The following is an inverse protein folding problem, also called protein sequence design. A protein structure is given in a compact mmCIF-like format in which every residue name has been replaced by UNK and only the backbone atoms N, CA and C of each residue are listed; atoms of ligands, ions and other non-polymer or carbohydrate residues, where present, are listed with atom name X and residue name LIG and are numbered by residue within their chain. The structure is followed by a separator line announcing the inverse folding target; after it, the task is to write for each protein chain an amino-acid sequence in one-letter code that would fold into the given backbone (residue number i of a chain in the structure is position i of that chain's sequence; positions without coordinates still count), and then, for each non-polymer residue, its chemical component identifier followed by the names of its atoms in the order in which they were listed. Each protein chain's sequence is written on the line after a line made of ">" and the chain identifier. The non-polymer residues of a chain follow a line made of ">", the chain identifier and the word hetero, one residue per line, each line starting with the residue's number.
data_IF_339947249113
#
_entry.id   IF_339947249113
#
_cell.length_a   1.000
_cell.length_b   1.000
_cell.length_c   1.000
_cell.angle_alpha   90.00
_cell.angle_beta   90.00
_cell.angle_gamma   90.00
#
_symmetry.space_group_name_H-M   'P 1'
#
loop_
_entity.id
_entity.type
_entity.pdbx_description
1 polymer ?
#
# COMPACT_ATOMS: atom_id res chain seq x y z
N UNK A 1 0.46 13.88 -7.71
CA UNK A 1 1.66 13.82 -7.62
C UNK A 1 2.25 13.02 -6.19
N UNK A 2 2.66 12.17 -5.70
CA UNK A 2 2.39 11.20 -4.39
C UNK A 2 3.41 12.22 -3.17
N UNK A 3 3.17 12.89 -2.29
CA UNK A 3 4.03 13.76 -1.38
C UNK A 3 5.49 13.04 -1.02
N UNK A 4 5.71 13.55 -0.52
CA UNK A 4 7.30 12.65 -0.44
C UNK A 4 7.68 12.85 0.73
N UNK A 5 6.94 12.83 1.78
CA UNK A 5 6.85 12.74 2.83
C UNK A 5 6.27 12.12 3.95
N UNK A 6 5.89 10.90 3.25
CA UNK A 6 4.99 9.80 3.97
C UNK A 6 6.25 9.15 4.82
N UNK A 7 5.48 9.01 6.40
CA UNK A 7 6.52 8.36 7.40
C UNK A 7 5.91 6.75 7.28
N UNK A 8 4.41 6.92 7.24
CA UNK A 8 3.94 5.29 6.87
C UNK A 8 2.87 5.15 6.03
N UNK A 9 2.39 3.49 5.58
CA UNK A 9 1.56 3.09 5.16
C UNK A 9 0.23 2.21 5.65
N UNK A 10 -0.79 2.25 5.70
CA UNK A 10 -1.78 1.36 6.38
C UNK A 10 -2.42 0.81 5.28
N UNK A 11 -2.88 -0.92 5.33
CA UNK A 11 -3.07 -1.87 4.15
C UNK A 11 -4.41 -1.91 5.13
N UNK A 12 -5.53 -2.24 4.27
CA UNK A 12 -6.83 -3.08 4.55
C UNK A 12 -6.70 -4.14 3.48
N UNK A 13 -7.50 -5.19 3.65
CA UNK A 13 -8.30 -6.10 2.98
C UNK A 13 -9.47 -6.36 3.48
N UNK A 14 -10.62 -5.99 2.89
CA UNK A 14 -11.92 -6.03 3.07
C UNK A 14 -12.55 -6.67 1.84
N UNK A 15 -13.19 -8.23 1.92
CA UNK A 15 -14.66 -8.72 1.06
C UNK A 15 -13.70 -8.14 -0.48
N UNK A 16 -12.55 -8.54 -1.22
CA UNK A 16 -12.04 -8.56 -2.44
C UNK A 16 -11.55 -7.22 -2.81
N UNK A 17 -11.28 -6.33 -1.65
CA UNK A 17 -10.68 -4.90 -2.35
C UNK A 17 -9.56 -4.87 -1.22
N UNK A 18 -8.25 -4.14 -1.59
CA UNK A 18 -7.52 -3.92 -1.42
C UNK A 18 -7.02 -2.43 -1.44
N UNK A 19 -6.64 -1.94 -0.42
CA UNK A 19 -6.46 -0.37 -0.12
C UNK A 19 -5.10 -0.60 0.43
N UNK A 20 -4.63 0.77 0.00
CA UNK A 20 -3.18 1.15 0.57
C UNK A 20 -3.59 2.89 0.94
N UNK A 21 -3.52 3.38 2.16
CA UNK A 21 -3.79 4.49 2.62
C UNK A 21 -1.68 5.39 3.40
N UNK A 22 -1.38 6.27 2.25
CA UNK A 22 -0.67 7.31 3.10
C UNK A 22 -0.64 7.78 4.46
N UNK A 23 0.26 8.20 5.44
CA UNK A 23 0.14 9.30 6.50
C UNK A 23 1.82 9.90 6.58
N UNK A 24 1.43 10.82 6.13
CA UNK A 24 2.72 12.00 6.24
C UNK A 24 2.57 12.91 6.90
N UNK A 25 3.94 13.46 7.59
CA UNK A 25 4.07 14.12 8.77
C UNK A 25 3.43 15.28 8.83
N UNK A 26 2.33 15.91 8.25
CA UNK A 26 1.15 16.43 8.89
C UNK A 26 0.31 15.72 8.88
N UNK A 27 0.19 14.52 9.30
CA UNK A 27 -0.76 13.42 9.74
C UNK A 27 -2.21 13.72 9.15
N UNK A 28 -2.53 14.41 7.85
CA UNK A 28 -3.42 14.17 7.06
C UNK A 28 -3.41 12.87 6.04
N UNK A 29 -4.10 11.63 6.77
CA UNK A 29 -4.06 10.39 5.92
C UNK A 29 -4.48 10.63 3.95
N UNK A 30 -3.82 10.01 3.49
CA UNK A 30 -4.26 10.14 1.76
C UNK A 30 -4.36 8.63 1.66
N UNK A 31 -5.40 8.56 0.44
CA UNK A 31 -5.73 7.21 0.06
C UNK A 31 -5.26 7.06 -1.10
N UNK A 32 -3.51 6.38 -1.20
CA UNK A 32 -3.24 5.93 -2.69
C UNK A 32 -3.24 5.00 -3.37
N UNK A 33 -4.00 3.64 -3.03
CA UNK A 33 -4.71 2.78 -4.17
C UNK A 33 -5.97 2.61 -3.63
N UNK A 34 -6.82 1.99 -4.12
CA UNK A 34 -7.66 1.07 -3.92
C UNK A 34 -8.01 -0.04 -5.20
N UNK A 35 -7.89 -1.39 -4.89
CA UNK A 35 -8.00 -2.35 -6.08
C UNK A 35 -8.96 -3.20 -6.06
N UNK A 36 -9.47 -3.72 -6.32
CA UNK A 36 -10.02 -5.26 -6.64
C UNK A 36 -8.93 -6.36 -6.16
N UNK A 37 -8.84 -7.48 -5.29
CA UNK A 37 -7.42 -8.08 -5.27
C UNK A 37 -8.40 -9.84 -4.41
N UNK A 38 -7.07 -10.46 -4.08
CA UNK A 38 -7.43 -11.45 -3.57
C UNK A 38 -6.65 -11.73 -2.15
N UNK A 39 -7.56 -12.09 -0.84
CA UNK A 39 -7.24 -11.58 0.24
C UNK A 39 -5.57 -12.41 0.23
N UNK A 40 -4.55 -12.12 1.19
CA UNK A 40 -3.56 -12.24 1.31
C UNK A 40 -2.80 -13.49 0.32
N UNK A 41 -2.99 -12.65 -0.74
CA UNK A 41 -2.15 -13.10 -2.63
C UNK A 41 -1.34 -12.24 -2.58
N UNK A 42 0.38 -12.84 -2.50
CA UNK A 42 1.42 -11.67 -2.80
C UNK A 42 1.50 -11.72 -3.83
N UNK A 43 0.72 -12.32 -5.22
CA UNK A 43 0.87 -12.03 -6.73
C UNK A 43 0.04 -10.69 -6.77
N UNK A 44 -1.34 -10.26 -6.11
CA UNK A 44 -2.34 -9.09 -5.84
C UNK A 44 -1.51 -8.16 -5.49
N UNK A 45 -1.01 -8.42 -4.25
CA UNK A 45 -0.34 -7.29 -3.74
C UNK A 45 0.90 -6.94 -4.52
N UNK A 46 1.87 -7.55 -5.09
CA UNK A 46 2.49 -7.42 -6.47
C UNK A 46 2.81 -6.89 -7.41
N UNK A 47 1.33 -6.44 -7.96
CA UNK A 47 1.00 -6.21 -9.11
C UNK A 47 0.58 -4.56 -8.82
N UNK A 48 -0.01 -4.73 -7.34
CA UNK A 48 -0.82 -2.87 -6.41
C UNK A 48 0.96 -2.42 -6.10
N UNK A 49 2.02 -2.76 -5.91
CA UNK A 49 3.13 -2.35 -5.44
C UNK A 49 3.71 -2.06 -7.03
N UNK A 50 4.13 -2.81 -7.79
CA UNK A 50 4.49 -2.29 -9.05
C UNK A 50 3.78 -1.42 -9.91
N UNK A 51 2.88 -1.24 -9.73
CA UNK A 51 1.62 -0.33 -10.42
C UNK A 51 1.73 1.23 -9.94
N UNK A 52 1.87 1.06 -8.44
CA UNK A 52 1.99 2.25 -7.64
C UNK A 52 3.71 2.87 -7.66
N UNK A 53 4.59 1.69 -8.18
CA UNK A 53 6.39 2.44 -8.69
C UNK A 53 6.49 2.68 -9.81
N UNK A 54 5.47 2.84 -10.94
CA UNK A 54 5.45 3.22 -12.11
C UNK A 54 4.50 4.05 -12.38
N UNK A 55 3.50 4.62 -11.17
CA UNK A 55 2.92 5.94 -11.02
C UNK A 55 3.74 6.81 -10.38
N UNK A 56 4.74 7.08 -10.31
CA UNK A 56 5.52 7.76 -9.89
C UNK A 56 5.71 7.82 -7.86
N UNK A 57 5.36 6.81 -7.20
CA UNK A 57 5.48 6.05 -5.97
C UNK A 57 7.38 5.45 -5.83
N UNK A 58 8.37 6.88 -5.45
CA UNK A 58 9.57 6.82 -5.83
C UNK A 58 10.16 6.65 -4.18
N UNK A 59 9.79 6.53 -3.60
CA UNK A 59 10.03 6.18 -1.72
C UNK A 59 9.31 5.65 -1.24
N UNK A 60 10.06 4.28 -0.35
CA UNK A 60 9.22 3.38 -0.08
C UNK A 60 9.11 4.31 1.59
N UNK A 61 7.96 3.54 2.24
CA UNK A 61 6.84 4.11 3.56
C UNK A 61 8.31 3.74 4.24
N UNK A 62 8.67 4.45 5.60
CA UNK A 62 9.34 4.03 6.88
C UNK A 62 8.80 2.85 7.61
N UNK A 63 7.26 3.44 7.61
CA UNK A 63 6.44 2.07 8.38
C UNK A 63 5.44 1.71 7.94
N UNK A 64 4.88 0.20 7.78
CA UNK A 64 4.08 -0.62 7.13
C UNK A 64 3.08 -0.73 8.34
N UNK A 65 1.77 -0.80 8.03
CA UNK A 65 1.29 -1.60 8.93
C UNK A 65 -0.28 -2.44 8.32
N UNK A 66 -0.56 -3.09 8.44
CA UNK A 66 -2.35 -3.72 7.93
C UNK A 66 -2.82 -5.03 8.75
N UNK A 67 -3.70 -5.23 8.69
CA UNK A 67 -4.89 -6.24 8.62
C UNK A 67 -4.85 -7.08 7.62
N UNK A 68 -5.20 -8.50 7.37
CA UNK A 68 -5.47 -9.15 6.37
C UNK A 68 -4.08 -9.27 5.10
N UNK A 69 -3.46 -8.54 5.22
CA UNK A 69 -1.86 -8.54 4.33
C UNK A 69 -0.78 -8.99 4.40
N UNK A 70 -1.20 -10.73 4.73
CA UNK A 70 0.33 -11.68 5.01
C UNK A 70 1.07 -11.82 3.31
N UNK A 71 -0.01 -10.93 2.05
CA UNK A 71 0.50 -11.26 0.89
C UNK A 71 1.24 -10.43 0.57
N UNK A 72 1.29 -9.15 1.14
CA UNK A 72 2.05 -7.77 1.23
C UNK A 72 3.00 -8.00 1.68
N UNK A 73 3.62 -8.38 2.85
CA UNK A 73 4.47 -9.06 3.36
C UNK A 73 5.64 -10.37 2.57
N UNK A 74 4.96 -10.73 2.13
CA UNK A 74 5.55 -11.69 1.10
C UNK A 74 5.83 -11.17 -0.02
N UNK A 75 5.62 -9.96 -0.67
CA UNK A 75 5.21 -9.51 -1.99
C UNK A 75 6.76 -8.03 -1.84
N UNK A 76 7.47 -8.21 -0.33
CA UNK A 76 8.42 -7.16 -0.34
C UNK A 76 9.73 -7.92 -0.32
N UNK A 77 9.51 -9.12 -0.50
CA UNK A 77 10.57 -9.72 -0.51
C UNK A 77 11.57 -9.58 -1.36
#
# INVERSE_FOLDING_TARGET
>A
MPRKDFIGIFLLSVIGWQEVMGAPVDGRKELLAVVVGVRDSEQSWYKLLIDRKHRGLTMAPKLGIGDGVLGFWAALR
#
